data_IF_306110016104
#
_entry.id   IF_306110016104
#
_cell.length_a   1.000
_cell.length_b   1.000
_cell.length_c   1.000
_cell.angle_alpha   90.00
_cell.angle_beta   90.00
_cell.angle_gamma   90.00
#
_symmetry.space_group_name_H-M   'P 1'
#
loop_
_entity.id
_entity.type
_entity.pdbx_description
1 polymer ?
#
# COMPACT_ATOMS: atom_id res chain seq x y z
N UNK A 1 7.16 15.34 -15.32
CA UNK A 1 7.38 13.61 -15.20
C UNK A 1 6.80 13.92 -13.17
N UNK A 2 5.86 12.33 -13.06
CA UNK A 2 6.14 12.22 -11.92
C UNK A 2 6.52 11.04 -11.18
N UNK A 3 7.23 11.25 -10.45
CA UNK A 3 7.79 9.91 -9.82
C UNK A 3 7.35 9.36 -8.61
N UNK A 4 7.44 7.99 -8.56
CA UNK A 4 6.77 7.98 -7.05
C UNK A 4 7.73 6.64 -6.17
N UNK A 5 8.27 7.55 -5.28
CA UNK A 5 9.29 7.13 -4.36
C UNK A 5 8.45 5.95 -2.97
N UNK A 6 9.08 4.95 -2.91
CA UNK A 6 8.56 4.27 -1.67
C UNK A 6 8.97 4.45 -0.22
N UNK A 7 8.31 5.27 0.39
CA UNK A 7 8.92 5.34 1.22
C UNK A 7 9.03 4.52 2.46
N UNK A 8 8.31 3.32 2.82
CA UNK A 8 8.37 2.39 3.43
C UNK A 8 6.98 1.81 3.05
N UNK A 9 7.65 0.43 3.20
CA UNK A 9 6.44 -0.94 2.66
C UNK A 9 6.74 -1.57 3.82
N UNK A 10 5.99 -2.20 4.33
CA UNK A 10 5.70 -3.63 5.45
C UNK A 10 4.37 -4.92 4.50
N UNK A 11 4.70 -5.66 4.93
CA UNK A 11 3.99 -6.92 4.12
C UNK A 11 3.53 -8.14 5.29
N UNK A 12 2.38 -8.11 4.97
CA UNK A 12 1.51 -8.96 6.19
C UNK A 12 1.52 -10.02 5.30
N UNK A 13 2.20 -11.53 5.39
CA UNK A 13 2.00 -13.03 4.60
C UNK A 13 0.48 -13.47 5.21
N UNK A 14 -0.44 -13.92 4.37
CA UNK A 14 -1.61 -15.02 4.91
C UNK A 14 -1.41 -15.94 3.41
N UNK A 15 -2.59 -16.92 4.14
CA UNK A 15 -2.54 -17.95 3.64
C UNK A 15 -1.59 -18.61 3.26
N UNK A 16 -1.94 -19.39 1.49
CA UNK A 16 -0.46 -20.38 1.01
C UNK A 16 0.59 -19.46 0.51
N UNK A 17 0.02 -18.17 -0.19
CA UNK A 17 1.36 -17.76 -0.96
C UNK A 17 0.52 -16.54 -0.58
N UNK A 18 -0.49 -15.63 -0.34
CA UNK A 18 -0.65 -14.21 -0.49
C UNK A 18 0.02 -13.33 0.35
N UNK A 19 -0.50 -12.38 0.29
CA UNK A 19 0.18 -11.42 0.83
C UNK A 19 -0.42 -9.61 0.62
N UNK A 20 -0.90 -8.81 1.85
CA UNK A 20 -1.17 -7.59 1.50
C UNK A 20 0.11 -6.49 2.19
N UNK A 21 0.55 -6.00 1.45
CA UNK A 21 1.35 -4.75 1.33
C UNK A 21 0.86 -3.16 1.82
N UNK A 22 1.25 -2.81 2.82
CA UNK A 22 0.89 -1.55 3.01
C UNK A 22 1.91 -0.81 3.08
N UNK A 23 2.36 0.18 1.64
CA UNK A 23 3.16 0.96 1.50
C UNK A 23 3.02 2.49 1.24
N UNK A 24 3.70 3.42 2.16
CA UNK A 24 3.93 4.82 1.90
C UNK A 24 4.30 5.07 1.03
N UNK A 25 4.02 5.64 0.10
CA UNK A 25 4.53 6.19 -1.21
C UNK A 25 4.08 7.86 -1.31
N UNK A 26 5.49 8.49 -2.13
CA UNK A 26 5.20 9.97 -2.18
C UNK A 26 5.61 10.01 -3.82
N UNK A 27 4.53 10.64 -4.23
CA UNK A 27 4.25 11.55 -5.86
C UNK A 27 5.60 12.63 -5.84
N UNK A 28 6.48 12.35 -6.33
CA UNK A 28 7.26 14.02 -6.49
C UNK A 28 7.00 14.48 -7.97
N UNK A 29 6.49 15.47 -8.48
CA UNK A 29 6.16 16.27 -9.34
C UNK A 29 6.95 17.66 -9.13
N UNK A 30 7.40 18.61 -10.06
CA UNK A 30 7.72 19.69 -10.56
C UNK A 30 7.15 20.54 -9.59
N UNK A 31 6.25 20.61 -9.14
CA UNK A 31 5.77 21.36 -8.08
C UNK A 31 4.78 21.07 -6.93
N UNK A 32 4.28 19.58 -6.89
CA UNK A 32 3.94 19.03 -5.86
C UNK A 32 4.69 17.71 -5.38
N UNK A 33 4.68 17.46 -3.69
CA UNK A 33 5.34 16.19 -3.50
C UNK A 33 3.96 16.00 -2.64
N UNK A 34 3.46 14.94 -3.27
CA UNK A 34 2.37 14.40 -2.38
C UNK A 34 2.68 13.27 -1.42
N UNK A 35 2.76 12.87 -0.23
CA UNK A 35 2.57 11.26 0.59
C UNK A 35 1.36 10.64 0.69
N UNK A 36 1.21 9.54 0.13
CA UNK A 36 -0.22 8.51 0.23
C UNK A 36 0.39 7.26 0.77
N UNK A 37 -0.84 6.70 1.44
CA UNK A 37 -0.23 5.38 1.76
C UNK A 37 -1.56 4.34 0.35
N UNK A 38 -0.54 3.21 -0.06
CA UNK A 38 -1.42 2.32 -0.72
C UNK A 38 -1.52 1.34 -0.29
N UNK A 39 -2.58 0.61 -0.48
CA UNK A 39 -2.44 -1.31 0.05
C UNK A 39 -3.09 -2.54 -1.09
N UNK A 40 -2.23 -3.21 -1.02
CA UNK A 40 -1.80 -3.67 -2.33
C UNK A 40 -1.55 -5.31 -1.82
N UNK A 41 -2.94 -5.62 -2.41
CA UNK A 41 -2.51 -7.34 -2.38
C UNK A 41 -1.77 -7.95 -3.52
N UNK A 42 -0.76 -8.82 -3.10
CA UNK A 42 -0.15 -9.65 -3.92
C UNK A 42 0.23 -11.12 -3.56
N UNK A 43 0.71 -12.10 -3.97
CA UNK A 43 1.49 -13.29 -4.36
C UNK A 43 2.67 -13.24 -4.58
N UNK A 44 2.70 -14.91 -4.02
CA UNK A 44 3.95 -15.17 -4.54
C UNK A 44 4.05 -16.21 -5.37
N UNK A 45 4.86 -15.95 -6.21
CA UNK A 45 5.10 -17.47 -7.39
C UNK A 45 6.09 -18.54 -7.28
N UNK A 46 5.99 -19.66 -7.91
CA UNK A 46 6.64 -20.34 -7.62
C UNK A 46 8.35 -20.95 -7.55
N UNK A 47 8.86 -19.26 -8.38
CA UNK A 47 10.34 -18.87 -8.29
C UNK A 47 10.39 -17.71 -7.27
N UNK A 48 9.43 -17.79 -5.99
CA UNK A 48 9.62 -16.58 -4.91
C UNK A 48 9.36 -15.33 -5.00
N UNK A 49 9.20 -15.24 -6.99
CA UNK A 49 8.70 -13.60 -7.02
C UNK A 49 7.35 -13.04 -6.82
N UNK A 50 7.44 -11.93 -6.36
CA UNK A 50 6.03 -11.19 -6.24
C UNK A 50 5.53 -10.63 -7.40
N UNK A 51 3.83 -11.07 -7.45
CA UNK A 51 3.13 -10.00 -8.26
C UNK A 51 2.14 -9.64 -7.90
N UNK A 52 1.70 -7.95 -7.99
CA UNK A 52 0.50 -7.27 -7.54
C UNK A 52 -0.53 -7.79 -7.86
N UNK A 53 -1.70 -8.31 -7.49
CA UNK A 53 -2.57 -8.30 -7.97
C UNK A 53 -3.64 -6.71 -8.00
N UNK A 54 -3.86 -6.09 -7.01
CA UNK A 54 -4.99 -5.34 -6.76
C UNK A 54 -4.34 -4.07 -5.70
N UNK A 55 -4.38 -3.13 -6.16
CA UNK A 55 -3.70 -2.20 -5.32
C UNK A 55 -5.00 -1.26 -5.13
N UNK A 56 -4.67 -0.63 -4.16
CA UNK A 56 -5.97 0.48 -3.11
C UNK A 56 -5.07 1.67 -3.19
N UNK A 57 -5.43 2.98 -3.28
CA UNK A 57 -5.14 4.26 -2.83
C UNK A 57 -5.53 4.67 -1.80
N UNK A 58 -5.55 4.81 -0.42
CA UNK A 58 -6.25 5.29 0.41
C UNK A 58 -6.21 7.11 0.69
N UNK A 59 -6.92 7.73 0.66
CA UNK A 59 -6.96 9.09 1.30
C UNK A 59 -5.63 9.46 2.07
N UNK A 60 -5.31 10.85 1.76
CA UNK A 60 -4.26 11.44 2.14
C UNK A 60 -4.30 12.11 3.88
N UNK A 61 -6.16 12.18 4.00
CA UNK A 61 -6.28 12.43 4.93
C UNK A 61 -6.36 11.68 6.47
N UNK A 62 -5.95 12.39 7.45
CA UNK A 62 -5.39 11.42 8.56
C UNK A 62 -6.47 11.07 9.29
N UNK A 63 -7.76 11.70 9.57
CA UNK A 63 -8.71 11.74 10.03
C UNK A 63 -9.29 10.33 9.21
N UNK A 64 -9.53 10.11 8.25
CA UNK A 64 -9.98 9.00 7.06
C UNK A 64 -9.01 7.71 7.02
N UNK A 65 -8.07 7.60 7.53
CA UNK A 65 -7.00 6.72 7.43
C UNK A 65 -7.23 6.21 8.70
N UNK A 66 -7.67 6.71 9.76
CA UNK A 66 -7.80 6.20 11.04
C UNK A 66 -8.98 5.92 11.12
N UNK A 67 -10.10 6.21 10.39
CA UNK A 67 -11.40 5.58 10.50
C UNK A 67 -11.37 3.95 9.93
N UNK A 68 -10.78 4.18 8.64
CA UNK A 68 -10.19 3.17 7.93
C UNK A 68 -9.72 1.77 8.60
N UNK A 69 -8.94 2.31 9.48
CA UNK A 69 -8.28 1.61 10.33
C UNK A 69 -8.52 1.08 11.67
N UNK A 70 -9.71 1.65 11.83
CA UNK A 70 -10.29 1.19 13.16
C UNK A 70 -11.60 0.26 12.49
N UNK A 71 -12.07 0.80 11.42
CA UNK A 71 -13.21 -0.35 10.65
C UNK A 71 -12.55 -1.86 10.56
N UNK A 72 -11.62 -1.69 9.94
CA UNK A 72 -10.53 -3.10 9.97
C UNK A 72 -10.41 -3.69 11.21
N UNK A 73 -9.89 -3.33 12.45
CA UNK A 73 -9.79 -3.48 13.70
C UNK A 73 -11.26 -4.36 14.31
N UNK A 74 -12.36 -3.61 14.34
CA UNK A 74 -13.81 -4.43 14.51
C UNK A 74 -14.32 -4.84 13.76
N UNK A 75 -13.56 -5.55 12.60
CA UNK A 75 -14.11 -6.44 11.98
C UNK A 75 -13.48 -8.18 12.00
#
# INVERSE_FOLDING_TARGET
MVEFETLKAEEVKFGKNNFIEVARKKAVGESLSKEFVAISRGFYLSDGSKKWKSSITLPDEEDKRKQIASLINDL
#
